data_IF_026122262125
#
_entry.id   IF_026122262125
#
_cell.length_a   1.000
_cell.length_b   1.000
_cell.length_c   1.000
_cell.angle_alpha   90.00
_cell.angle_beta   90.00
_cell.angle_gamma   90.00
#
_symmetry.space_group_name_H-M   'P 1'
#
loop_
_entity.id
_entity.type
_entity.pdbx_description
1 polymer ?
#
# COMPACT_ATOMS: atom_id res chain seq x y z
N UNK A 1 7.10 0.13 16.40
CA UNK A 1 8.23 -0.85 15.44
C UNK A 1 9.64 -0.54 15.27
N UNK A 2 10.36 -1.08 14.72
CA UNK A 2 11.81 -1.26 14.86
C UNK A 2 11.94 -0.20 13.38
N UNK A 3 13.02 0.81 13.85
CA UNK A 3 13.17 1.82 12.86
C UNK A 3 13.74 1.43 11.66
N UNK A 4 14.74 -0.35 11.90
CA UNK A 4 14.91 -0.88 10.60
C UNK A 4 13.93 -1.14 9.82
N UNK A 5 12.52 -1.49 10.43
CA UNK A 5 11.62 -1.84 9.28
C UNK A 5 11.03 -0.54 8.69
N UNK A 6 11.22 0.55 9.27
CA UNK A 6 10.90 1.80 8.53
C UNK A 6 11.86 2.11 7.55
N UNK A 7 13.26 1.86 7.69
CA UNK A 7 14.33 2.15 6.84
C UNK A 7 14.06 1.11 5.88
N UNK A 8 13.64 -0.11 5.78
CA UNK A 8 14.01 -1.02 4.74
C UNK A 8 12.48 -0.67 3.98
N UNK A 9 11.17 -0.42 4.35
CA UNK A 9 10.02 0.04 3.95
C UNK A 9 10.37 1.18 3.00
N UNK A 10 11.10 2.06 3.52
CA UNK A 10 11.64 3.17 2.28
C UNK A 10 12.32 2.92 1.40
N UNK A 11 13.22 2.26 1.61
CA UNK A 11 14.34 1.74 0.03
C UNK A 11 13.20 1.06 -0.25
N UNK A 12 12.65 -0.21 -0.19
CA UNK A 12 11.82 -0.73 -1.07
C UNK A 12 10.76 -0.31 -1.52
N UNK A 13 9.96 0.84 -1.22
CA UNK A 13 8.68 1.92 -1.65
C UNK A 13 9.38 2.31 -2.94
N UNK A 14 10.49 3.12 -2.98
CA UNK A 14 11.51 3.43 -4.10
C UNK A 14 11.37 2.85 -5.07
N UNK A 15 11.87 1.37 -4.99
CA UNK A 15 11.96 0.17 -6.29
C UNK A 15 11.22 0.30 -6.77
N UNK A 16 10.07 0.01 -5.83
CA UNK A 16 8.51 -0.47 -6.12
C UNK A 16 7.83 -0.05 -6.95
N UNK A 17 7.07 -0.70 -8.13
CA UNK A 17 5.53 0.21 -8.46
C UNK A 17 4.46 0.01 -8.63
N UNK A 18 3.80 -1.02 -7.74
CA UNK A 18 2.87 -0.94 -6.80
C UNK A 18 3.06 -1.37 -5.45
N UNK A 19 2.01 -0.72 -4.50
CA UNK A 19 1.80 -1.04 -3.02
C UNK A 19 0.62 -1.44 -2.64
N UNK A 20 0.23 -2.23 -2.01
CA UNK A 20 -0.95 -2.82 -1.48
C UNK A 20 -0.99 -2.16 0.35
N UNK A 21 -1.36 -1.34 0.67
CA UNK A 21 -1.37 -1.04 2.16
C UNK A 21 -2.42 -1.58 3.33
N UNK A 22 -2.14 -2.29 3.95
CA UNK A 22 -2.97 -2.76 4.98
C UNK A 22 -3.30 -2.06 6.16
N UNK A 23 -4.44 -1.71 6.53
CA UNK A 23 -4.95 -0.69 7.62
C UNK A 23 -5.11 -1.89 8.77
N UNK A 24 -4.09 -1.74 10.10
CA UNK A 24 -4.39 -2.40 11.17
C UNK A 24 -5.60 -2.04 11.94
N UNK A 25 -6.60 -1.35 12.01
CA UNK A 25 -7.73 -0.45 12.75
C UNK A 25 -8.88 -1.46 11.79
N UNK A 26 -8.85 -1.71 10.60
CA UNK A 26 -9.59 -2.62 10.33
C UNK A 26 -9.83 -3.95 10.40
N UNK A 27 -8.27 -4.21 10.14
CA UNK A 27 -8.41 -5.81 10.70
C UNK A 27 -8.54 -6.09 12.04
N UNK A 28 -8.40 -5.25 12.90
CA UNK A 28 -8.85 -4.95 14.37
C UNK A 28 -10.46 -5.46 14.80
N UNK A 29 -11.22 -4.44 13.96
CA UNK A 29 -12.21 -4.28 13.46
C UNK A 29 -12.81 -5.87 12.95
N UNK A 30 -12.07 -6.77 12.89
CA UNK A 30 -12.64 -7.63 11.42
C UNK A 30 -13.42 -7.21 9.96
N UNK A 31 -12.60 -6.24 9.65
CA UNK A 31 -13.35 -6.07 8.71
C UNK A 31 -12.34 -6.62 7.46
N UNK A 32 -12.42 -7.01 6.58
CA UNK A 32 -11.87 -7.65 5.37
C UNK A 32 -12.81 -7.42 4.13
N UNK A 33 -11.64 -7.30 3.21
CA UNK A 33 -10.19 -7.05 3.06
C UNK A 33 -9.80 -5.59 3.34
N UNK A 34 -8.75 -6.22 5.10
CA UNK A 34 -7.92 -4.71 5.57
C UNK A 34 -7.43 -3.81 5.15
N UNK A 35 -7.57 -3.39 3.50
CA UNK A 35 -6.87 -2.77 2.73
C UNK A 35 -7.11 -1.03 3.22
N UNK A 36 -6.06 -0.21 3.07
CA UNK A 36 -6.39 1.42 3.21
C UNK A 36 -5.89 1.71 1.74
N UNK A 37 -7.37 2.39 1.05
CA UNK A 37 -7.35 2.49 -0.18
C UNK A 37 -6.65 3.99 -0.79
N UNK A 38 -6.62 4.60 0.23
CA UNK A 38 -5.77 5.90 0.17
C UNK A 38 -4.56 6.03 -0.01
N UNK A 39 -4.21 4.93 0.67
CA UNK A 39 -2.71 4.65 1.04
C UNK A 39 -1.96 3.73 -0.30
N UNK A 40 -3.34 3.22 -0.62
CA UNK A 40 -2.70 2.03 -1.76
C UNK A 40 -2.72 2.40 -3.21
N UNK A 41 -1.36 2.35 -3.81
CA UNK A 41 -1.63 2.92 -5.60
C UNK A 41 -0.78 2.00 -6.06
N UNK A 42 -0.59 2.09 -7.44
CA UNK A 42 -0.19 1.82 -8.80
C UNK A 42 1.10 3.06 -9.73
N UNK A 43 1.61 3.22 -9.60
CA UNK A 43 2.93 4.29 -10.79
C UNK A 43 2.12 3.82 -11.89
N UNK A 44 1.63 4.86 -12.76
CA UNK A 44 1.16 4.93 -14.11
C UNK A 44 -0.12 3.75 -14.76
N UNK A 45 -0.95 4.00 -13.38
CA UNK A 45 -2.10 3.31 -13.45
C UNK A 45 -2.94 3.85 -15.08
N UNK A 46 -2.39 4.37 -15.51
CA UNK A 46 -3.14 5.04 -16.38
C UNK A 46 -2.67 4.11 -18.23
N UNK A 47 -1.87 3.10 -18.23
CA UNK A 47 -1.28 2.27 -19.07
C UNK A 47 -2.51 0.84 -18.58
N UNK A 48 -3.18 0.66 -17.61
CA UNK A 48 -3.24 -0.49 -17.32
C UNK A 48 -5.38 -0.25 -16.87
N UNK A 49 -5.54 0.70 -16.46
CA UNK A 49 -7.24 1.15 -16.45
C UNK A 49 -7.85 1.64 -17.93
N UNK A 50 -9.10 1.94 -18.35
CA UNK A 50 -9.45 2.95 -19.41
C UNK A 50 -9.68 3.99 -18.78
N UNK A 51 -9.43 5.27 -19.41
CA UNK A 51 -9.89 6.49 -19.11
C UNK A 51 -11.44 6.40 -18.87
N UNK A 52 -12.03 6.90 -17.68
CA UNK A 52 -13.24 7.10 -17.39
C UNK A 52 -14.19 8.02 -17.80
#
# INVERSE_FOLDING_TARGET
GSRMDEVIFEEFKGTGNSEIVLDRKLADRRTYPAIDINRSATRREELLLPEA
#
